data_IF_027880810133
#
_entry.id   IF_027880810133
#
_cell.length_a   1.000
_cell.length_b   1.000
_cell.length_c   1.000
_cell.angle_alpha   90.00
_cell.angle_beta   90.00
_cell.angle_gamma   90.00
#
_symmetry.space_group_name_H-M   'P 1'
#
loop_
_entity.id
_entity.type
_entity.pdbx_description
1 polymer ?
#
# COMPACT_ATOMS: atom_id res chain seq x y z
N UNK A 1 14.52 -15.73 32.91
CA UNK A 1 13.29 -15.73 33.17
C UNK A 1 12.80 -14.42 31.92
N UNK A 2 12.31 -15.10 30.89
CA UNK A 2 11.42 -14.20 29.78
C UNK A 2 10.19 -14.16 30.19
N UNK A 3 10.06 -12.98 30.30
CA UNK A 3 8.12 -13.22 30.74
C UNK A 3 7.69 -12.97 29.61
N UNK A 4 6.77 -14.29 29.52
CA UNK A 4 5.42 -13.98 28.36
C UNK A 4 5.22 -12.81 27.95
N UNK A 5 4.98 -11.96 27.07
CA UNK A 5 4.67 -10.66 27.04
C UNK A 5 3.75 -11.02 25.83
N UNK A 6 2.45 -10.81 26.08
CA UNK A 6 1.68 -10.50 25.36
C UNK A 6 1.36 -9.37 25.39
N UNK A 7 2.13 -8.62 24.33
CA UNK A 7 1.51 -6.90 23.97
C UNK A 7 0.55 -6.75 23.00
N UNK A 8 -0.82 -6.34 23.35
CA UNK A 8 -1.86 -6.22 21.59
C UNK A 8 -2.10 -4.80 21.27
N UNK A 9 -0.18 -4.03 21.35
CA UNK A 9 -0.54 -2.79 21.12
C UNK A 9 -0.45 -2.64 19.68
N UNK A 10 0.47 -3.21 18.58
CA UNK A 10 0.41 -3.39 17.54
C UNK A 10 1.40 -4.51 17.02
N UNK A 11 1.45 -5.03 16.17
CA UNK A 11 1.78 -6.26 15.04
C UNK A 11 3.50 -5.81 14.95
N UNK A 12 3.54 -4.21 14.59
CA UNK A 12 5.07 -3.75 14.55
C UNK A 12 5.70 -4.02 15.81
N UNK A 13 5.38 -4.99 16.73
CA UNK A 13 5.96 -5.21 18.20
C UNK A 13 6.69 -6.91 17.78
N UNK A 14 6.20 -7.46 16.64
CA UNK A 14 6.10 -9.24 16.24
C UNK A 14 7.69 -9.26 16.24
N UNK A 15 8.05 -10.00 16.60
CA UNK A 15 9.49 -10.73 15.88
C UNK A 15 9.50 -10.91 14.75
N UNK A 16 10.86 -11.49 13.69
CA UNK A 16 11.02 -11.84 12.72
C UNK A 16 10.48 -13.43 12.84
N UNK A 17 9.79 -14.25 11.90
CA UNK A 17 9.08 -15.58 11.57
C UNK A 17 10.52 -16.22 11.42
N UNK A 18 10.42 -17.12 11.85
CA UNK A 18 11.16 -18.49 11.82
C UNK A 18 12.18 -18.52 10.06
N UNK A 19 11.32 -18.33 9.15
CA UNK A 19 11.35 -18.76 7.87
C UNK A 19 11.82 -17.49 7.18
N UNK A 20 11.81 -16.17 7.70
CA UNK A 20 12.10 -14.61 7.51
C UNK A 20 13.68 -14.90 7.79
N UNK A 21 13.82 -15.19 9.26
CA UNK A 21 15.08 -15.36 10.49
C UNK A 21 15.67 -16.49 9.49
N UNK A 22 15.70 -17.56 8.97
CA UNK A 22 16.23 -18.60 8.23
C UNK A 22 16.54 -18.09 6.64
N UNK A 23 16.08 -17.56 6.33
CA UNK A 23 16.19 -17.22 4.70
C UNK A 23 17.40 -15.96 5.22
N UNK A 24 17.69 -15.22 5.95
CA UNK A 24 18.38 -13.95 6.21
C UNK A 24 19.63 -14.58 6.26
N UNK A 25 19.74 -15.81 7.35
CA UNK A 25 21.26 -16.63 7.61
C UNK A 25 21.27 -17.04 6.53
N UNK A 26 20.74 -17.54 5.07
CA UNK A 26 21.06 -18.17 4.24
C UNK A 26 21.57 -17.09 3.17
N UNK A 27 20.96 -16.07 3.61
CA UNK A 27 21.56 -14.94 2.71
C UNK A 27 22.82 -14.70 2.82
N UNK A 28 23.42 -14.22 4.28
CA UNK A 28 24.37 -13.98 5.15
C UNK A 28 25.82 -15.06 4.81
N UNK A 29 25.63 -16.12 4.08
CA UNK A 29 26.36 -17.33 3.35
C UNK A 29 27.79 -16.72 2.85
N UNK A 30 27.36 -15.56 1.96
CA UNK A 30 28.52 -15.30 0.79
C UNK A 30 28.27 -13.89 0.58
N UNK A 31 29.13 -13.43 -0.50
CA UNK A 31 28.97 -12.16 -1.30
C UNK A 31 27.66 -12.46 -2.35
N UNK A 32 27.45 -10.98 -2.27
CA UNK A 32 26.21 -10.43 -3.63
C UNK A 32 26.17 -9.31 -4.00
N UNK A 33 25.89 -9.09 -4.83
CA UNK A 33 26.07 -7.94 -5.91
C UNK A 33 24.84 -6.73 -5.00
N UNK A 34 25.30 -5.71 -4.99
CA UNK A 34 24.30 -4.71 -4.71
C UNK A 34 23.28 -4.22 -5.50
N UNK A 35 22.39 -3.25 -4.84
CA UNK A 35 21.35 -2.81 -5.56
C UNK A 35 20.59 -3.52 -6.43
N UNK A 36 20.57 -4.87 -5.87
CA UNK A 36 19.22 -5.17 -6.25
C UNK A 36 19.43 -6.30 -7.60
N UNK A 37 21.11 -6.33 -8.07
CA UNK A 37 21.39 -7.11 -8.76
C UNK A 37 21.50 -8.65 -8.15
N UNK A 38 21.74 -9.11 -7.24
CA UNK A 38 21.52 -10.37 -6.28
C UNK A 38 20.38 -11.38 -6.88
N UNK A 39 21.28 -12.90 -6.90
CA UNK A 39 20.08 -13.84 -6.85
C UNK A 39 18.73 -13.99 -5.97
N UNK A 40 18.93 -13.30 -4.97
CA UNK A 40 17.81 -13.40 -3.46
C UNK A 40 17.11 -11.92 -3.89
N UNK A 41 17.28 -11.29 -4.46
CA UNK A 41 16.37 -10.09 -5.34
C UNK A 41 15.55 -10.82 -6.30
N UNK A 42 15.75 -11.25 -7.72
CA UNK A 42 16.10 -11.79 -8.67
C UNK A 42 14.53 -13.20 -8.17
N UNK A 43 15.04 -13.58 -7.17
CA UNK A 43 13.93 -15.06 -6.86
C UNK A 43 12.50 -14.77 -5.62
N UNK A 44 12.95 -13.25 -5.59
CA UNK A 44 11.89 -12.53 -4.59
C UNK A 44 10.76 -11.68 -6.08
N UNK A 45 11.50 -11.55 -6.56
CA UNK A 45 10.84 -10.69 -7.96
C UNK A 45 9.86 -11.95 -8.74
N UNK A 46 10.28 -12.67 -8.99
CA UNK A 46 9.58 -13.70 -9.84
C UNK A 46 8.56 -14.66 -8.52
N UNK A 47 8.76 -14.88 -7.35
CA UNK A 47 7.71 -14.92 -6.53
C UNK A 47 6.55 -13.98 -6.42
N UNK A 48 7.06 -12.65 -6.66
CA UNK A 48 5.97 -11.64 -6.25
C UNK A 48 4.98 -11.52 -7.60
N UNK A 49 5.73 -11.71 -8.94
CA UNK A 49 5.14 -12.18 -10.03
C UNK A 49 3.94 -13.68 -10.36
N UNK A 50 4.86 -14.89 -10.08
CA UNK A 50 4.15 -15.83 -9.64
C UNK A 50 2.98 -15.61 -8.37
N UNK A 51 3.13 -15.56 -7.33
CA UNK A 51 1.75 -14.98 -6.29
C UNK A 51 0.70 -14.16 -7.02
N UNK A 52 1.25 -13.08 -7.74
CA UNK A 52 -0.21 -12.29 -8.41
C UNK A 52 -0.43 -12.44 -9.46
N UNK A 53 0.25 -13.67 -10.04
CA UNK A 53 0.12 -13.89 -11.40
C UNK A 53 -0.07 -13.08 -12.82
N UNK A 54 0.81 -12.06 -12.28
CA UNK A 54 1.45 -11.21 -13.66
C UNK A 54 3.08 -10.40 -13.62
N UNK A 55 2.88 -10.06 -14.69
CA UNK A 55 4.32 -9.32 -14.91
C UNK A 55 4.11 -8.06 -14.14
N UNK A 56 4.67 -7.62 -12.91
CA UNK A 56 4.54 -6.83 -12.30
C UNK A 56 6.07 -6.20 -12.16
N UNK A 57 6.39 -4.80 -12.33
CA UNK A 57 7.70 -4.30 -11.59
C UNK A 57 7.41 -4.81 -9.57
N UNK A 58 8.88 -4.38 -9.47
CA UNK A 58 9.19 -4.90 -7.74
C UNK A 58 10.26 -4.19 -7.45
N UNK A 59 9.76 -3.12 -6.71
CA UNK A 59 10.81 -2.42 -5.92
C UNK A 59 10.94 -2.21 -4.35
N UNK A 60 12.16 -2.67 -3.50
CA UNK A 60 12.28 -2.80 -2.02
C UNK A 60 12.46 -1.35 -1.51
N UNK A 61 11.59 -1.33 -0.43
CA UNK A 61 11.98 -0.06 0.18
C UNK A 61 11.42 -0.60 1.79
N UNK A 62 12.29 -0.19 2.45
CA UNK A 62 12.63 0.18 4.20
C UNK A 62 11.12 0.05 4.95
N UNK A 63 10.57 0.97 4.31
CA UNK A 63 9.28 1.44 5.41
C UNK A 63 7.73 1.58 4.71
N UNK A 64 6.98 1.16 4.94
CA UNK A 64 5.44 1.41 4.94
C UNK A 64 5.63 3.13 4.41
N UNK A 65 5.98 3.67 5.13
CA UNK A 65 6.03 5.11 4.83
C UNK A 65 6.81 6.02 3.71
N UNK A 66 8.01 5.22 3.45
CA UNK A 66 8.60 5.02 2.36
C UNK A 66 8.13 4.92 1.21
N UNK A 67 7.67 3.32 0.87
CA UNK A 67 6.42 2.93 0.33
C UNK A 67 5.27 3.70 -0.42
N UNK A 68 4.46 4.14 0.49
CA UNK A 68 3.46 5.10 0.46
C UNK A 68 3.78 6.47 0.14
N UNK A 69 4.92 7.24 0.30
CA UNK A 69 5.61 8.23 0.52
C UNK A 69 6.09 7.95 -1.43
N UNK A 70 7.02 7.20 -1.58
CA UNK A 70 7.36 6.94 -2.96
C UNK A 70 6.56 6.42 -4.29
N UNK A 71 5.57 5.85 -3.86
CA UNK A 71 4.48 5.08 -5.05
C UNK A 71 3.88 6.29 -5.31
N UNK A 72 3.26 7.00 -4.24
CA UNK A 72 2.31 8.29 -4.33
C UNK A 72 3.00 9.57 -5.18
N UNK A 73 4.49 9.57 -4.80
CA UNK A 73 5.11 10.75 -5.73
C UNK A 73 5.46 10.56 -7.03
N UNK A 74 5.15 9.25 -7.79
CA UNK A 74 5.80 8.92 -8.55
C UNK A 74 4.35 8.49 -9.63
N UNK A 75 3.24 8.67 -8.87
CA UNK A 75 1.95 8.70 -9.91
C UNK A 75 1.30 10.04 -9.47
N UNK A 76 1.38 10.89 -8.63
CA UNK A 76 0.68 12.11 -8.17
C UNK A 76 1.88 13.28 -8.34
N UNK A 77 2.02 14.06 -9.52
CA UNK A 77 2.49 15.67 -9.61
C UNK A 77 2.38 16.29 -8.47
N UNK A 78 2.89 17.02 -8.39
CA UNK A 78 2.57 18.27 -7.13
C UNK A 78 1.23 19.20 -6.84
N UNK A 79 0.96 19.24 -8.35
CA UNK A 79 -0.03 19.88 -8.98
C UNK A 79 -1.65 19.21 -8.56
N UNK A 80 -1.41 18.45 -8.25
CA UNK A 80 -2.11 17.19 -8.35
C UNK A 80 -2.52 17.00 -6.86
N UNK A 81 -3.68 16.20 -6.28
CA UNK A 81 -4.66 15.72 -5.34
C UNK A 81 -4.35 14.03 -4.72
N UNK A 82 -4.33 13.97 -4.00
CA UNK A 82 -4.46 12.45 -3.65
C UNK A 82 -6.07 11.99 -2.65
N UNK A 83 -6.86 11.36 -3.24
CA UNK A 83 -7.99 11.30 -2.34
C UNK A 83 -7.60 10.19 -1.40
N UNK A 84 -7.60 10.52 0.08
CA UNK A 84 -7.96 9.14 0.83
C UNK A 84 -9.03 9.41 2.01
N UNK A 85 -9.56 8.25 2.84
CA UNK A 85 -9.77 8.16 3.93
C UNK A 85 -9.44 9.31 5.31
N UNK A 86 -9.98 9.97 5.62
CA UNK A 86 -9.61 10.68 6.88
C UNK A 86 -8.70 10.19 8.03
N UNK A 87 -8.87 8.86 7.71
CA UNK A 87 -8.01 7.96 9.13
C UNK A 87 -6.77 7.50 8.65
N UNK A 88 -6.65 7.79 7.11
CA UNK A 88 -5.65 7.07 6.01
C UNK A 88 -4.61 7.25 7.08
N UNK A 89 -3.24 6.04 7.24
CA UNK A 89 -2.29 5.91 7.40
C UNK A 89 -1.13 7.03 6.74
N UNK A 90 -1.43 7.61 5.50
CA UNK A 90 -0.63 8.42 4.66
C UNK A 90 -1.11 10.00 4.81
N UNK A 91 -2.24 10.13 5.85
CA UNK A 91 -2.99 11.25 6.62
C UNK A 91 -2.26 11.46 8.07
N UNK A 92 -2.79 10.09 8.47
CA UNK A 92 -2.23 10.11 10.29
C UNK A 92 -0.90 10.54 11.13
N UNK A 93 -0.50 9.39 10.28
CA UNK A 93 0.41 8.72 10.76
C UNK A 93 2.07 8.51 9.98
N UNK A 94 2.18 9.12 9.04
CA UNK A 94 3.62 9.64 8.14
C UNK A 94 4.06 10.87 8.06
N UNK A 95 3.67 11.92 9.26
CA UNK A 95 4.26 12.93 9.44
C UNK A 95 4.32 13.99 7.95
N UNK A 96 3.58 13.76 6.93
CA UNK A 96 3.43 14.62 6.29
C UNK A 96 4.07 14.35 5.08
N UNK A 97 4.75 13.01 5.10
CA UNK A 97 5.25 12.04 4.18
C UNK A 97 4.94 12.26 2.93
N UNK A 98 3.58 11.95 2.22
CA UNK A 98 3.37 11.93 1.04
C UNK A 98 3.61 13.69 0.35
N UNK A 99 3.30 15.03 1.31
CA UNK A 99 3.29 16.35 0.77
C UNK A 99 4.64 16.13 0.58
N UNK A 100 5.76 15.80 1.79
CA UNK A 100 7.28 15.80 0.97
C UNK A 100 7.79 15.27 -0.08
N UNK A 101 7.22 13.80 -0.27
CA UNK A 101 7.87 13.18 -1.21
C UNK A 101 7.25 13.60 -2.75
N UNK A 102 6.05 14.45 -2.90
CA UNK A 102 5.11 14.26 -4.15
C UNK A 102 5.46 15.67 -3.95
N UNK A 103 6.37 16.50 -3.62
CA UNK A 103 6.53 18.17 -3.64
C UNK A 103 5.42 18.89 -3.29
N UNK A 104 4.50 18.55 -2.92
CA UNK A 104 3.56 19.36 -2.15
C UNK A 104 2.11 18.71 -2.74
N UNK A 105 1.88 17.86 -2.94
CA UNK A 105 0.42 17.19 -3.53
C UNK A 105 -0.51 17.26 -2.07
N UNK A 106 -1.66 17.85 -2.35
CA UNK A 106 -2.58 17.72 -1.59
C UNK A 106 -3.41 16.34 -0.99
N UNK A 107 -3.69 16.13 -0.11
CA UNK A 107 -4.19 15.11 0.66
C UNK A 107 -5.61 15.88 0.71
N UNK A 108 -6.73 15.13 -0.14
CA UNK A 108 -8.14 15.33 -0.05
C UNK A 108 -8.73 14.01 0.74
N UNK A 109 -9.43 14.70 1.95
CA UNK A 109 -10.02 13.58 2.64
C UNK A 109 -11.48 13.56 2.20
N UNK A 110 -11.67 12.55 2.63
CA UNK A 110 -13.11 11.46 2.42
C UNK A 110 -13.53 10.69 3.95
N UNK A 111 -14.72 10.84 3.77
CA UNK A 111 -15.27 10.47 5.47
C UNK A 111 -15.59 8.57 4.99
N UNK A 112 -16.26 7.76 5.74
CA UNK A 112 -17.12 6.60 5.35
C UNK A 112 -16.91 5.89 6.81
N UNK A 113 -17.51 4.58 6.37
CA UNK A 113 -17.79 3.57 7.74
C UNK A 113 -16.44 2.70 7.39
N UNK A 114 -16.25 1.96 8.82
CA UNK A 114 -15.20 1.37 8.60
C UNK A 114 -13.78 1.52 8.39
N UNK A 115 -13.29 2.74 8.04
CA UNK A 115 -12.20 2.83 7.61
C UNK A 115 -12.16 3.03 5.98
N UNK A 116 -13.14 2.56 5.37
CA UNK A 116 -13.03 2.53 3.87
C UNK A 116 -13.99 3.92 3.50
N UNK A 117 -13.24 4.37 2.33
CA UNK A 117 -13.61 5.42 1.27
C UNK A 117 -15.14 5.59 1.36
N UNK A 118 -16.05 6.68 1.49
CA UNK A 118 -17.35 6.55 0.82
C UNK A 118 -17.46 7.45 -0.56
N UNK A 119 -17.51 6.43 -1.43
CA UNK A 119 -17.89 6.21 -3.02
C UNK A 119 -18.50 8.11 -3.13
N UNK A 120 -19.92 8.12 -3.03
CA UNK A 120 -20.47 9.06 -2.76
C UNK A 120 -19.58 10.72 -2.27
N UNK A 121 -19.50 10.93 -1.08
CA UNK A 121 -18.36 11.80 -0.64
C UNK A 121 -17.12 11.88 -1.69
N UNK A 122 -16.46 10.75 -2.30
CA UNK A 122 -15.30 10.73 -3.32
C UNK A 122 -16.28 11.54 -4.63
N UNK A 123 -17.18 11.39 -4.78
CA UNK A 123 -18.12 11.69 -6.30
C UNK A 123 -18.52 13.28 -6.28
N UNK A 124 -18.80 13.55 -5.18
CA UNK A 124 -19.30 14.76 -4.13
C UNK A 124 -17.78 16.02 -4.65
N UNK A 125 -16.32 15.24 -3.77
CA UNK A 125 -15.40 16.04 -3.80
C UNK A 125 -14.80 16.32 -5.47
N UNK A 126 -14.77 15.63 -6.43
CA UNK A 126 -14.14 15.25 -7.49
C UNK A 126 -15.45 16.49 -8.38
N UNK A 127 -16.71 16.38 -8.11
CA UNK A 127 -17.45 17.56 -8.85
C UNK A 127 -17.18 18.68 -8.61
N UNK A 128 -16.96 19.17 -7.42
CA UNK A 128 -16.21 20.29 -6.82
C UNK A 128 -14.53 21.32 -7.58
N UNK A 129 -13.91 20.07 -8.11
CA UNK A 129 -12.77 20.50 -8.17
C UNK A 129 -12.61 20.84 -9.55
N UNK A 130 -13.83 20.75 -10.53
CA UNK A 130 -13.74 21.33 -11.80
C UNK A 130 -12.87 23.31 -11.61
N UNK A 131 -13.00 23.97 -10.86
CA UNK A 131 -12.80 25.33 -11.28
C UNK A 131 -11.15 25.33 -11.60
N UNK A 132 -10.58 26.49 -12.72
CA UNK A 132 -9.55 26.34 -12.41
C UNK A 132 -8.34 27.05 -11.76
N UNK A 133 -8.71 27.44 -10.33
CA UNK A 133 -7.55 27.19 -9.17
C UNK A 133 -8.20 26.51 -8.47
N UNK A 134 -8.54 25.05 -8.84
CA UNK A 134 -8.66 24.03 -7.85
C UNK A 134 -7.61 22.95 -8.13
N UNK A 135 -7.49 22.19 -7.05
CA UNK A 135 -6.12 20.91 -6.84
C UNK A 135 -6.88 20.23 -7.59
N UNK A 136 -6.51 19.40 -8.35
CA UNK A 136 -6.86 18.73 -9.33
C UNK A 136 -6.72 17.48 -8.72
N UNK A 137 -7.80 16.32 -8.32
CA UNK A 137 -7.62 15.33 -8.01
C UNK A 137 -6.61 14.40 -9.14
N UNK A 138 -5.67 13.59 -8.85
CA UNK A 138 -4.62 12.76 -9.68
C UNK A 138 -4.74 11.13 -8.99
N UNK A 139 -4.62 10.76 -7.35
CA UNK A 139 -4.66 9.34 -7.29
C UNK A 139 -6.15 9.63 -5.85
N UNK A 140 -6.60 8.38 -6.12
CA UNK A 140 -7.12 8.10 -5.07
C UNK A 140 -6.30 6.79 -3.89
N UNK A 141 -6.36 7.10 -2.84
CA UNK A 141 -5.78 5.82 -1.84
C UNK A 141 -6.41 5.19 -1.26
N UNK A 142 -6.35 3.91 -1.31
CA UNK A 142 -7.49 3.33 -0.18
C UNK A 142 -5.84 1.71 0.69
N UNK A 143 -6.48 1.81 1.84
CA UNK A 143 -5.67 0.83 2.50
C UNK A 143 -6.48 -0.56 2.55
N UNK A 144 -5.53 -1.46 2.58
CA UNK A 144 -6.60 -3.17 2.69
C UNK A 144 -5.10 -3.75 3.28
N UNK A 145 -5.54 -4.59 4.32
CA UNK A 145 -7.08 -4.00 4.89
C UNK A 145 -6.53 -2.35 5.83
N UNK A 146 -7.76 -1.72 5.96
CA UNK A 146 -8.03 -0.38 6.86
C UNK A 146 -7.30 -0.42 8.03
N UNK A 147 -7.39 0.75 8.27
CA UNK A 147 -6.37 0.81 9.77
C UNK A 147 -7.83 0.77 10.82
N UNK A 148 -8.43 0.49 10.61
CA UNK A 148 -9.52 0.05 11.57
C UNK A 148 -10.17 -1.52 11.61
N UNK A 149 -9.07 -2.97 10.60
CA UNK A 149 -9.01 -3.53 10.55
C UNK A 149 -10.37 -4.45 9.87
N UNK A 150 -10.70 -3.24 9.27
CA UNK A 150 -11.82 -3.97 7.95
C UNK A 150 -11.24 -4.13 7.15
N UNK A 151 -12.00 -5.18 5.82
CA UNK A 151 -11.49 -5.28 4.19
C UNK A 151 -12.04 -4.87 3.41
N UNK A 152 -11.80 -4.09 2.23
CA UNK A 152 -12.42 -4.32 1.18
C UNK A 152 -12.54 -5.21 0.59
N UNK A 153 -14.01 -5.81 -0.03
CA UNK A 153 -14.33 -6.62 -0.98
C UNK A 153 -13.30 -6.19 -2.29
N UNK A 154 -14.00 -7.54 -3.34
CA UNK A 154 -13.49 -6.97 -4.73
C UNK A 154 -14.63 -6.01 -5.19
N UNK A 155 -15.88 -6.36 -5.36
CA UNK A 155 -16.81 -5.13 -6.15
C UNK A 155 -16.40 -4.48 -5.38
N UNK A 156 -16.46 -3.85 -3.91
CA UNK A 156 -16.20 -2.35 -3.04
C UNK A 156 -14.91 -1.69 -3.96
N UNK A 157 -13.83 -2.76 -4.25
CA UNK A 157 -12.28 -2.35 -4.76
C UNK A 157 -12.77 -1.52 -6.28
N UNK A 158 -13.78 -2.76 -6.72
CA UNK A 158 -13.77 -2.88 -8.44
C UNK A 158 -14.42 -1.25 -8.27
N UNK A 159 -15.14 -0.58 -7.77
CA UNK A 159 -16.32 0.53 -7.59
C UNK A 159 -15.37 1.71 -7.67
N UNK A 160 -14.44 1.62 -6.40
CA UNK A 160 -13.34 2.49 -6.34
C UNK A 160 -12.62 2.62 -7.36
N UNK A 161 -11.78 1.49 -8.33
CA UNK A 161 -11.43 1.63 -9.62
C UNK A 161 -12.29 2.24 -10.60
N UNK A 162 -13.17 2.02 -10.88
CA UNK A 162 -14.19 2.32 -11.75
C UNK A 162 -14.48 4.14 -11.86
N UNK A 163 -14.61 4.98 -10.22
CA UNK A 163 -14.39 6.00 -10.29
C UNK A 163 -13.28 6.64 -10.80
N UNK A 164 -12.23 5.83 -10.27
CA UNK A 164 -10.88 6.12 -10.33
C UNK A 164 -10.28 6.61 -11.92
N UNK A 165 -11.01 5.38 -12.91
CA UNK A 165 -11.19 5.19 -14.37
C UNK A 165 -11.84 6.24 -15.10
N UNK A 166 -13.14 6.52 -14.61
CA UNK A 166 -13.92 7.63 -15.10
C UNK A 166 -13.49 8.98 -14.79
N UNK A 167 -12.32 9.42 -14.08
CA UNK A 167 -11.32 10.20 -13.60
C UNK A 167 -10.21 10.35 -14.15
N UNK A 168 -9.69 9.70 -14.57
CA UNK A 168 -8.29 9.48 -15.06
C UNK A 168 -7.29 9.82 -14.12
N UNK A 169 -7.88 9.09 -12.60
CA UNK A 169 -7.09 8.42 -11.60
C UNK A 169 -6.62 7.38 -11.51
N UNK A 170 -5.10 7.31 -10.91
CA UNK A 170 -4.66 6.18 -10.25
C UNK A 170 -5.08 5.78 -9.33
N UNK A 171 -4.69 4.30 -9.22
CA UNK A 171 -5.32 3.76 -7.56
C UNK A 171 -4.50 3.37 -7.13
N UNK A 172 -3.88 4.07 -5.80
CA UNK A 172 -2.85 2.78 -4.81
C UNK A 172 -3.23 2.28 -3.90
N UNK A 173 -2.91 1.43 -3.85
CA UNK A 173 -3.41 0.76 -2.28
C UNK A 173 -2.10 0.61 -1.43
N UNK A 174 -2.71 0.78 -0.24
CA UNK A 174 -1.49 0.57 0.94
C UNK A 174 -1.67 -0.65 1.91
N UNK A 175 -1.13 -1.67 1.12
CA UNK A 175 -1.42 -3.22 1.98
C UNK A 175 -0.19 -3.47 2.52
N UNK A 176 0.20 -2.43 3.89
CA UNK A 176 0.80 -2.79 5.18
C UNK A 176 0.33 -4.04 5.93
N UNK A 177 -0.94 -4.21 5.76
CA UNK A 177 -1.96 -5.58 5.91
C UNK A 177 -3.10 -6.27 5.30
N UNK A 178 -2.14 -6.10 3.98
CA UNK A 178 -2.28 -6.99 2.64
C UNK A 178 -2.70 -8.85 2.80
N UNK A 179 -1.80 -9.10 3.72
CA UNK A 179 -1.46 -10.46 4.12
C UNK A 179 -3.16 -10.55 4.71
N UNK A 180 -3.41 -9.98 5.64
CA UNK A 180 -4.50 -10.24 6.78
C UNK A 180 -6.15 -10.07 5.72
N UNK A 181 -6.05 -9.31 4.53
CA UNK A 181 -7.26 -9.35 4.13
C UNK A 181 -7.24 -10.17 2.99
N UNK A 182 -6.05 -10.49 2.20
CA UNK A 182 -6.11 -11.56 1.45
C UNK A 182 -6.58 -13.04 2.06
N UNK A 183 -6.42 -13.46 3.86
CA UNK A 183 -6.70 -14.80 4.25
C UNK A 183 -8.30 -14.20 4.74
N UNK A 184 -8.94 -13.35 5.47
CA UNK A 184 -9.75 -12.90 5.62
C UNK A 184 -10.90 -13.05 4.44
N UNK A 185 -10.62 -12.52 3.45
CA UNK A 185 -11.28 -12.53 2.13
C UNK A 185 -11.13 -14.14 1.45
N UNK A 186 -10.20 -14.93 1.69
CA UNK A 186 -9.74 -16.47 0.97
C UNK A 186 -10.06 -16.53 -0.46
N UNK A 187 -9.08 -15.33 -1.02
CA UNK A 187 -9.07 -14.78 -2.18
C UNK A 187 -7.49 -14.83 -2.84
N UNK A 188 -7.24 -14.75 -4.34
CA UNK A 188 -6.16 -15.00 -4.93
C UNK A 188 -5.47 -13.09 -4.94
N UNK A 189 -4.48 -12.92 -4.78
CA UNK A 189 -3.73 -11.59 -4.21
C UNK A 189 -4.43 -10.77 -5.91
N UNK A 190 -4.54 -11.01 -6.79
CA UNK A 190 -5.09 -10.62 -7.65
C UNK A 190 -6.40 -10.09 -8.37
N UNK A 191 -7.19 -11.01 -7.39
CA UNK A 191 -8.46 -10.55 -7.54
C UNK A 191 -8.87 -8.87 -6.99
N UNK A 192 -8.22 -9.17 -5.75
CA UNK A 192 -8.52 -7.80 -5.18
C UNK A 192 -7.13 -6.51 -5.19
N UNK A 193 -6.73 -6.45 -6.38
CA UNK A 193 -5.48 -5.53 -6.64
C UNK A 193 -5.76 -5.56 -8.44
N UNK A 194 -4.81 -5.72 -9.22
CA UNK A 194 -4.95 -5.80 -10.50
C UNK A 194 -5.87 -5.68 -11.32
N UNK A 195 -6.64 -7.08 -11.14
CA UNK A 195 -7.72 -7.28 -11.78
C UNK A 195 -8.76 -6.60 -11.74
N UNK A 196 -9.07 -6.21 -10.31
CA UNK A 196 -9.82 -4.91 -10.35
C UNK A 196 -9.65 -3.24 -10.27
N UNK A 197 -8.36 -3.02 -11.06
CA UNK A 197 -7.55 -2.15 -11.55
C UNK A 197 -6.74 -1.25 -10.51
N UNK A 198 -6.76 -1.57 -9.37
CA UNK A 198 -5.36 -1.30 -8.47
C UNK A 198 -3.89 -1.01 -9.52
N UNK A 199 -3.51 0.14 -9.78
CA UNK A 199 -2.44 0.53 -10.46
C UNK A 199 -0.75 0.12 -9.95
N UNK A 200 -1.16 0.17 -8.12
CA UNK A 200 0.50 0.00 -7.55
C UNK A 200 -0.41 -0.50 -6.06
N UNK A 201 0.63 -1.17 -5.59
CA UNK A 201 0.13 -1.77 -4.15
C UNK A 201 1.43 -1.25 -3.37
N UNK A 202 1.72 -1.35 -2.16
CA UNK A 202 2.75 -0.95 -1.01
C UNK A 202 2.39 -2.50 -0.44
N UNK A 203 3.25 -3.48 -0.69
CA UNK A 203 2.88 -4.64 -0.65
C UNK A 203 4.25 -4.72 0.89
N UNK A 204 3.46 -4.79 1.97
CA UNK A 204 3.95 -5.04 3.62
C UNK A 204 4.06 -6.52 4.43
N UNK A 205 5.49 -6.53 4.28
CA UNK A 205 6.31 -7.60 4.70
C UNK A 205 6.21 -7.16 6.49
N UNK A 206 6.95 -6.48 7.08
CA UNK A 206 7.78 -6.17 8.13
C UNK A 206 6.41 -6.60 8.90
N UNK A 207 5.30 -6.13 9.28
CA UNK A 207 4.05 -6.34 9.96
C UNK A 207 3.48 -7.87 9.56
N UNK A 208 3.96 -8.83 8.68
CA UNK A 208 4.17 -10.26 8.54
C UNK A 208 5.02 -10.82 9.00
N UNK A 209 6.08 -10.26 9.81
CA UNK A 209 7.49 -11.47 10.04
C UNK A 209 8.46 -11.21 9.47
N UNK A 210 8.66 -10.15 8.31
CA UNK A 210 9.90 -9.82 7.54
C UNK A 210 10.64 -8.83 8.76
N UNK A 211 11.75 -8.79 8.59
CA UNK A 211 12.66 -7.94 8.89
C UNK A 211 12.70 -6.75 8.55
N UNK A 212 12.84 -6.22 7.29
CA UNK A 212 12.19 -5.08 6.54
C UNK A 212 12.57 -5.00 5.32
N UNK A 213 10.68 -5.51 4.65
CA UNK A 213 10.60 -5.52 3.38
C UNK A 213 9.54 -5.49 3.24
N UNK A 214 9.09 -3.88 2.76
CA UNK A 214 8.19 -3.15 1.98
C UNK A 214 8.15 -3.84 0.42
N UNK A 215 7.46 -3.75 0.00
CA UNK A 215 7.65 -3.65 -1.67
C UNK A 215 6.22 -2.57 -2.77
N UNK A 216 7.13 -1.95 -3.43
CA UNK A 216 5.81 -1.38 -3.94
C UNK A 216 6.30 -2.65 -5.30
N UNK A 217 4.60 -2.72 -6.04
CA UNK A 217 4.53 -3.17 -6.99
C UNK A 217 3.15 -3.15 -7.73
#
# INVERSE_FOLDING_TARGET
>A
MTVERHEFASDNTAPICPEASAALQEANADYAAAYGEDRWTARVCDRIRGIFETDCDVYFVFTGTAANALALAQICPSFRSIICHQNAHIQTDECGGPEFFTGGSKLLLVGGGNGKIDIGEAKVLLARQNELHSHKPGVISIAEATEFGTVYNCDEIAAIAGLARSYQLSLHMDGARFANAVASLNCSPRTITWEVGVDVLCFGGTKNGTVAGELVI
#
